data_IF_098325265889
#
_entry.id   IF_098325265889
#
_cell.length_a   1.000
_cell.length_b   1.000
_cell.length_c   1.000
_cell.angle_alpha   90.00
_cell.angle_beta   90.00
_cell.angle_gamma   90.00
#
_symmetry.space_group_name_H-M   'P 1'
#
loop_
_entity.id
_entity.type
_entity.pdbx_description
1 polymer ?
#
# COMPACT_ATOMS: atom_id res chain seq x y z
N UNK A 1 -12.24 -11.39 5.87
CA UNK A 1 -11.70 -11.68 6.06
C UNK A 1 -10.67 -10.48 5.51
N UNK A 2 -10.22 -9.41 6.54
CA UNK A 2 -9.83 -8.38 6.38
C UNK A 2 -8.76 -8.28 5.90
N UNK A 3 -8.58 -7.72 4.79
CA UNK A 3 -6.93 -7.46 4.29
C UNK A 3 -6.32 -6.14 5.11
N UNK A 4 -6.21 -6.19 5.97
CA UNK A 4 -6.15 -4.73 7.02
C UNK A 4 -5.14 -3.56 6.37
N UNK A 5 -6.13 -3.13 5.49
CA UNK A 5 -5.21 -1.23 5.09
C UNK A 5 -4.97 -0.48 6.11
N UNK A 6 -3.95 -0.61 6.84
CA UNK A 6 -3.79 0.73 8.01
C UNK A 6 -3.51 1.90 7.10
N UNK A 7 -4.32 3.49 7.33
CA UNK A 7 -3.44 4.75 7.11
C UNK A 7 -3.72 5.08 8.13
N UNK A 8 -2.13 5.90 8.49
CA UNK A 8 -2.17 7.07 9.26
C UNK A 8 -2.64 8.24 9.07
N UNK A 9 -2.78 9.24 9.48
CA UNK A 9 -2.79 10.17 9.51
C UNK A 9 -1.61 11.31 8.99
N UNK A 10 -0.36 10.81 8.08
CA UNK A 10 0.27 11.28 7.72
C UNK A 10 0.66 10.38 6.02
N UNK A 11 -0.54 9.95 5.75
CA UNK A 11 -0.31 9.19 4.73
C UNK A 11 0.31 8.04 4.34
N UNK A 12 0.98 7.25 5.16
CA UNK A 12 1.21 5.84 5.63
C UNK A 12 0.53 5.02 5.14
N UNK A 13 0.87 3.79 4.47
CA UNK A 13 0.04 3.04 3.88
C UNK A 13 0.72 1.39 4.45
N UNK A 14 0.21 0.60 5.67
CA UNK A 14 0.85 -1.01 5.64
C UNK A 14 -0.25 -1.66 4.70
N UNK A 15 0.78 -2.35 4.41
CA UNK A 15 0.86 -3.54 3.20
C UNK A 15 1.19 -4.82 3.34
N UNK A 16 0.60 -6.24 3.48
CA UNK A 16 1.37 -7.14 3.81
C UNK A 16 2.79 -6.84 2.89
N UNK A 17 3.87 -7.55 2.95
CA UNK A 17 5.61 -7.33 2.77
C UNK A 17 5.16 -8.15 1.07
N UNK A 18 4.29 -9.27 1.30
CA UNK A 18 4.36 -10.21 -0.75
C UNK A 18 3.70 -9.03 -1.15
N UNK A 19 2.44 -8.37 -0.98
CA UNK A 19 1.51 -7.50 -1.61
C UNK A 19 2.30 -6.37 -1.92
N UNK A 20 3.66 -6.03 -1.28
CA UNK A 20 4.21 -4.88 -1.56
C UNK A 20 4.78 -4.32 -2.88
N UNK A 21 5.65 -5.54 -3.33
CA UNK A 21 6.35 -5.42 -4.60
C UNK A 21 5.35 -4.71 -5.71
N UNK A 22 4.33 -5.98 -6.06
CA UNK A 22 3.46 -5.80 -6.76
C UNK A 22 2.46 -4.62 -6.53
N UNK A 23 2.12 -3.95 -5.82
CA UNK A 23 1.43 -2.75 -5.48
C UNK A 23 2.27 -1.71 -5.94
N UNK A 24 3.83 -1.50 -5.74
CA UNK A 24 4.85 -0.60 -5.92
C UNK A 24 4.97 -1.11 -7.80
N UNK A 25 4.97 -1.40 -8.42
CA UNK A 25 5.14 -1.90 -10.04
C UNK A 25 3.86 -1.10 -9.79
N UNK A 26 2.49 -1.43 -9.99
CA UNK A 26 1.19 -0.97 -10.30
C UNK A 26 1.05 0.86 -9.94
N UNK A 27 1.68 0.88 -9.11
CA UNK A 27 1.67 2.82 -8.44
C UNK A 27 2.27 3.49 -9.74
N UNK A 28 3.66 2.59 -10.14
CA UNK A 28 4.64 2.87 -11.33
C UNK A 28 4.23 3.33 -12.22
N UNK A 29 3.66 2.39 -13.20
CA UNK A 29 3.26 2.26 -13.96
C UNK A 29 1.79 2.73 -14.29
N UNK A 30 1.23 3.58 -13.86
CA UNK A 30 0.08 4.45 -13.47
C UNK A 30 0.08 5.77 -13.63
N UNK A 31 1.49 6.01 -13.23
CA UNK A 31 2.25 7.27 -12.88
C UNK A 31 2.06 7.86 -11.52
N UNK A 32 1.76 7.08 -10.46
CA UNK A 32 1.17 7.51 -9.58
C UNK A 32 2.75 7.95 -8.38
N UNK A 33 2.39 9.18 -7.81
CA UNK A 33 3.56 9.70 -6.87
C UNK A 33 3.74 9.17 -5.86
N UNK A 34 4.48 7.69 -5.75
CA UNK A 34 4.89 7.55 -4.03
C UNK A 34 5.88 7.15 -3.97
N UNK A 35 6.46 7.31 -2.18
CA UNK A 35 7.70 7.35 -1.66
C UNK A 35 7.76 5.77 -1.20
N UNK A 36 8.00 4.60 -1.98
CA UNK A 36 8.27 3.66 -1.36
C UNK A 36 9.06 3.82 0.50
N UNK A 37 8.81 3.35 0.91
CA UNK A 37 9.97 3.39 2.39
C UNK A 37 10.07 1.82 2.47
N UNK A 38 11.04 1.57 2.18
CA UNK A 38 11.63 0.35 2.57
C UNK A 38 11.37 -0.16 3.74
N UNK A 39 10.39 -0.63 4.05
CA UNK A 39 9.84 -1.57 5.06
C UNK A 39 10.45 -1.33 6.15
N UNK A 40 9.91 -0.60 7.18
CA UNK A 40 9.89 -0.95 8.24
C UNK A 40 9.44 -2.14 8.10
N UNK A 41 9.67 -3.19 8.56
CA UNK A 41 9.55 -4.12 8.66
C UNK A 41 8.65 -4.49 10.41
N UNK A 42 7.70 -3.70 10.50
CA UNK A 42 6.63 -3.57 11.07
C UNK A 42 6.04 -5.54 11.43
N UNK A 43 6.83 -5.81 12.82
CA UNK A 43 6.64 -7.09 13.34
C UNK A 43 4.87 -7.11 13.91
N UNK A 44 3.87 -7.24 13.42
CA UNK A 44 2.56 -6.96 14.15
C UNK A 44 2.11 -7.96 14.58
N UNK A 45 2.30 -8.97 15.25
CA UNK A 45 1.56 -10.23 15.11
C UNK A 45 2.18 -11.45 14.48
N UNK A 46 3.17 -11.34 13.93
CA UNK A 46 4.15 -12.29 13.60
C UNK A 46 4.25 -11.85 11.89
N UNK A 47 3.14 -10.96 11.47
CA UNK A 47 3.05 -10.88 9.64
C UNK A 47 4.01 -9.80 9.77
N UNK A 48 5.12 -9.89 8.69
CA UNK A 48 6.01 -8.43 8.16
C UNK A 48 5.01 -7.65 7.30
N UNK A 49 4.50 -6.53 7.67
CA UNK A 49 4.22 -5.39 6.73
C UNK A 49 5.04 -4.57 6.30
N UNK A 50 4.91 -3.94 4.87
CA UNK A 50 5.79 -3.20 4.03
C UNK A 50 4.73 -1.62 4.12
N UNK A 51 5.96 -0.35 4.08
CA UNK A 51 5.18 0.85 4.38
C UNK A 51 5.61 1.77 2.96
N UNK A 52 4.15 2.37 2.57
CA UNK A 52 4.56 3.46 1.11
C UNK A 52 3.98 4.79 1.65
N UNK A 53 4.57 5.38 1.51
CA UNK A 53 4.09 6.91 1.65
C UNK A 53 3.39 7.48 -0.02
N UNK A 54 1.76 7.29 -0.16
CA UNK A 54 1.52 8.34 -0.96
C UNK A 54 2.13 9.76 -0.91
N UNK A 55 2.62 10.18 -1.86
CA UNK A 55 2.74 11.87 -2.27
C UNK A 55 1.16 12.59 -2.11
N UNK A 56 1.47 13.83 -1.17
CA UNK A 56 0.52 14.44 -0.47
C UNK A 56 -0.98 15.32 -0.97
N UNK A 57 -0.68 14.58 -2.58
CA UNK A 57 -1.67 14.56 -3.64
C UNK A 57 -2.99 13.69 -3.23
N UNK A 58 -2.72 12.61 -2.61
CA UNK A 58 -4.15 11.44 -2.10
C UNK A 58 -4.20 11.54 -0.93
N UNK A 59 -5.66 12.24 -0.99
CA UNK A 59 -6.58 11.67 0.32
C UNK A 59 -6.62 9.92 0.97
N UNK A 60 -6.81 9.21 1.87
CA UNK A 60 -6.47 8.06 2.45
C UNK A 60 -7.97 7.54 1.92
N UNK A 61 -8.93 7.95 1.12
CA UNK A 61 -9.60 7.13 0.68
C UNK A 61 -9.27 7.05 -1.11
N UNK A 62 -8.89 7.53 -2.04
CA UNK A 62 -8.28 7.40 -2.61
C UNK A 62 -6.85 7.04 -3.08
N UNK A 63 -6.39 6.07 -1.88
CA UNK A 63 -5.59 5.67 -1.85
C UNK A 63 -5.98 4.09 -1.37
N UNK A 64 -7.10 4.13 -0.68
CA UNK A 64 -7.45 3.01 -0.53
C UNK A 64 -8.17 2.19 -1.69
N UNK A 65 -8.77 3.27 -2.82
CA UNK A 65 -9.71 2.92 -4.04
C UNK A 65 -8.39 2.40 -4.92
N UNK A 66 -7.17 3.07 -4.80
CA UNK A 66 -6.06 2.34 -5.64
C UNK A 66 -5.70 1.17 -5.06
N UNK A 67 -5.20 0.59 -3.99
CA UNK A 67 -5.24 -1.01 -3.84
C UNK A 67 -6.47 -1.64 -3.75
N UNK A 68 -7.46 -1.13 -3.77
CA UNK A 68 -8.68 -2.40 -3.91
C UNK A 68 -8.49 -2.41 -5.41
N UNK A 69 -8.51 -1.36 -6.45
CA UNK A 69 -8.65 -1.48 -7.64
C UNK A 69 -7.31 -2.64 -8.43
N UNK A 70 -6.08 -2.08 -7.89
CA UNK A 70 -5.10 -2.93 -8.04
C UNK A 70 -5.35 -4.48 -7.55
N UNK A 71 -6.00 -4.92 -6.40
CA UNK A 71 -6.20 -6.14 -5.74
C UNK A 71 -7.37 -7.62 -6.56
N UNK A 72 -8.17 -6.69 -6.92
CA UNK A 72 -8.96 -7.46 -7.88
C UNK A 72 -8.45 -7.51 -8.88
N UNK A 73 -7.91 -6.61 -9.65
CA UNK A 73 -7.22 -6.93 -10.67
C UNK A 73 -5.79 -8.15 -10.85
N UNK A 74 -5.17 -8.25 -9.69
CA UNK A 74 -4.67 -9.36 -9.59
C UNK A 74 -4.88 -10.75 -8.91
N UNK A 75 -6.08 -10.68 -7.97
CA UNK A 75 -6.96 -11.56 -7.86
C UNK A 75 -8.35 -12.35 -9.43
N UNK A 76 -7.38 -12.17 -10.51
CA UNK A 76 -8.23 -12.61 -11.85
C UNK A 76 -7.19 -13.27 -12.56
#
# INVERSE_FOLDING_TARGET
MDTELYINEQGRFQIASEELAGFVAYLRENAVPCDVQPAERVQAGGRSYGVIRLQHLYDTDTARGLYRTWRQAAAV
#
